data_IF_327125531452
#
_entry.id   IF_327125531452
#
_cell.length_a   1.000
_cell.length_b   1.000
_cell.length_c   1.000
_cell.angle_alpha   90.00
_cell.angle_beta   90.00
_cell.angle_gamma   90.00
#
_symmetry.space_group_name_H-M   'P 1'
#
loop_
_entity.id
_entity.type
_entity.pdbx_description
1 polymer ?
#
# COMPACT_ATOMS: atom_id res chain seq x y z
N UNK A 1 17.42 6.52 -4.49
CA UNK A 1 16.56 5.99 -3.21
C UNK A 1 16.79 5.34 -2.34
N UNK A 2 16.10 5.91 -1.17
CA UNK A 2 16.89 4.92 0.08
C UNK A 2 15.86 3.97 -0.09
N UNK A 3 16.20 3.07 1.17
CA UNK A 3 15.20 1.62 1.08
C UNK A 3 13.55 2.24 1.73
N UNK A 4 13.59 2.94 2.28
CA UNK A 4 12.12 3.46 2.91
C UNK A 4 11.41 3.56 1.44
N UNK A 5 12.00 4.28 0.69
CA UNK A 5 11.35 5.22 -0.60
C UNK A 5 11.10 4.20 -1.59
N UNK A 6 12.12 2.80 -1.51
CA UNK A 6 11.65 2.00 -2.53
C UNK A 6 10.79 1.33 -2.43
N UNK A 7 11.01 0.82 -1.07
CA UNK A 7 9.40 0.15 0.04
C UNK A 7 8.02 0.40 -0.65
N UNK A 8 8.45 1.61 -0.36
CA UNK A 8 7.04 2.71 -0.34
C UNK A 8 6.53 2.91 -1.94
N UNK A 9 7.51 2.64 -2.88
CA UNK A 9 6.63 2.37 -3.62
C UNK A 9 6.17 1.40 -4.59
N UNK A 10 6.84 -0.24 -4.38
CA UNK A 10 6.23 -1.35 -4.05
C UNK A 10 4.80 -1.32 -3.21
N UNK A 11 5.09 -0.99 -2.44
CA UNK A 11 3.73 -0.64 -2.00
C UNK A 11 3.04 0.00 -2.66
N UNK A 12 3.01 1.42 -3.05
CA UNK A 12 2.06 2.18 -3.58
C UNK A 12 1.73 0.72 -4.80
N UNK A 13 2.83 1.01 -5.88
CA UNK A 13 2.32 0.14 -7.00
C UNK A 13 1.70 -1.52 -6.90
N UNK A 14 1.49 -2.32 -5.57
CA UNK A 14 0.89 -3.10 -5.26
C UNK A 14 -0.36 -2.92 -4.96
N UNK A 15 -0.84 -1.85 -3.86
CA UNK A 15 -1.89 -1.45 -3.54
C UNK A 15 -3.02 -1.08 -5.04
N UNK A 16 -1.89 -0.20 -6.14
CA UNK A 16 -2.82 0.16 -7.14
C UNK A 16 -3.33 -0.75 -8.01
N UNK A 17 -2.48 -1.65 -7.87
CA UNK A 17 -2.60 -3.11 -8.92
C UNK A 17 -3.58 -4.09 -8.44
N UNK A 18 -3.94 -4.36 -6.92
CA UNK A 18 -4.68 -4.82 -6.02
C UNK A 18 -6.10 -3.74 -6.39
N UNK A 19 -6.38 -2.36 -6.09
CA UNK A 19 -7.30 -1.69 -6.57
C UNK A 19 -7.68 -1.92 -7.88
N UNK A 20 -7.06 -2.23 -9.00
CA UNK A 20 -7.29 -2.43 -10.42
C UNK A 20 -8.03 -3.80 -10.30
N UNK A 21 -7.20 -4.62 -9.83
CA UNK A 21 -7.94 -6.14 -10.01
C UNK A 21 -9.27 -6.61 -9.43
N UNK A 22 -9.50 -5.64 -8.27
CA UNK A 22 -10.69 -5.70 -7.52
C UNK A 22 -11.54 -4.78 -8.62
N UNK A 23 -11.20 -3.63 -8.67
CA UNK A 23 -11.72 -3.36 -10.01
C UNK A 23 -13.05 -4.42 -10.87
N UNK A 24 -11.72 -4.80 -11.80
CA UNK A 24 -12.10 -5.76 -12.74
C UNK A 24 -12.84 -7.03 -12.36
N UNK A 25 -12.31 -7.41 -11.31
CA UNK A 25 -13.26 -8.51 -10.91
C UNK A 25 -14.70 -8.38 -10.66
N UNK A 26 -14.89 -7.49 -9.88
CA UNK A 26 -15.84 -6.73 -9.19
C UNK A 26 -17.30 -6.58 -10.30
N UNK A 27 -16.22 -5.77 -11.29
CA UNK A 27 -17.45 -5.22 -12.58
C UNK A 27 -17.88 -6.61 -13.02
N UNK A 28 -16.74 -7.24 -13.39
CA UNK A 28 -16.76 -8.55 -14.57
C UNK A 28 -17.93 -9.60 -13.75
N UNK A 29 -17.65 -9.76 -12.54
CA UNK A 29 -18.50 -10.74 -12.27
C UNK A 29 -20.04 -10.10 -11.29
N UNK A 30 -20.28 -9.61 -10.80
CA UNK A 30 -21.86 -8.88 -10.26
C UNK A 30 -22.15 -7.73 -10.85
N UNK A 31 -21.59 -6.64 -12.11
CA UNK A 31 -22.05 -6.65 -12.96
C UNK A 31 -22.80 -5.18 -12.49
N UNK A 32 -23.22 -4.34 -12.91
CA UNK A 32 -24.10 -2.98 -12.23
C UNK A 32 -26.01 -3.37 -11.73
N UNK A 33 -25.98 -4.89 -11.92
CA UNK A 33 -27.50 -4.76 -11.84
C UNK A 33 -27.70 -6.02 -10.11
N UNK A 34 -26.49 -6.02 -9.44
CA UNK A 34 -26.69 -6.53 -8.04
C UNK A 34 -26.18 -5.05 -7.36
N UNK A 35 -26.79 -4.69 -7.18
CA UNK A 35 -26.58 -3.59 -5.98
C UNK A 35 -27.46 -3.81 -4.77
N UNK A 36 -28.63 -4.47 -4.75
CA UNK A 36 -29.26 -4.58 -3.96
C UNK A 36 -29.06 -5.53 -2.79
N UNK A 37 -28.27 -6.41 -3.30
CA UNK A 37 -27.53 -7.78 -2.57
C UNK A 37 -25.76 -7.38 -1.85
N UNK A 38 -26.28 -7.37 -0.88
CA UNK A 38 -25.13 -7.56 -0.17
C UNK A 38 -23.92 -8.27 0.05
N UNK A 39 -24.39 -9.30 0.10
CA UNK A 39 -23.65 -10.62 0.44
C UNK A 39 -22.40 -10.83 -0.74
N UNK A 40 -22.92 -10.75 -1.72
CA UNK A 40 -21.63 -11.31 -2.96
C UNK A 40 -20.71 -10.06 -2.77
N UNK A 41 -20.96 -8.62 -2.81
CA UNK A 41 -20.06 -7.71 -2.41
C UNK A 41 -19.41 -7.90 -0.94
N UNK A 42 -19.73 -7.71 -0.22
CA UNK A 42 -18.88 -8.16 1.38
C UNK A 42 -18.44 -9.52 0.96
N UNK A 43 -18.51 -10.21 0.50
CA UNK A 43 -17.63 -11.67 -0.26
C UNK A 43 -16.20 -11.12 -0.62
N UNK A 44 -16.54 -10.84 -1.98
CA UNK A 44 -15.57 -10.11 -2.60
C UNK A 44 -14.82 -9.10 -2.05
N UNK A 45 -14.68 -8.31 -1.60
CA UNK A 45 -14.02 -7.54 -0.70
C UNK A 45 -13.41 -8.00 0.59
N UNK A 46 -13.84 -8.93 1.13
CA UNK A 46 -13.49 -10.11 1.99
C UNK A 46 -12.01 -10.89 2.06
N UNK A 47 -12.63 -11.38 0.68
CA UNK A 47 -11.72 -11.93 -0.57
C UNK A 47 -10.30 -11.02 -0.81
N UNK A 48 -10.43 -10.14 -1.29
CA UNK A 48 -9.50 -9.02 -1.97
C UNK A 48 -8.12 -8.64 -0.63
N UNK A 49 -9.71 -8.28 0.93
CA UNK A 49 -8.57 -7.97 1.51
C UNK A 49 -7.92 -8.98 2.35
N UNK A 50 -7.75 -10.02 2.31
CA UNK A 50 -7.75 -11.01 2.35
C UNK A 50 -6.21 -11.34 1.32
N UNK A 51 -6.65 -11.58 0.28
CA UNK A 51 -5.23 -12.01 -1.19
C UNK A 51 -4.23 -10.63 -0.90
N UNK A 52 -4.54 -9.59 -0.46
CA UNK A 52 -4.04 -8.33 -0.13
C UNK A 52 -2.83 -8.44 0.38
N UNK A 53 -3.30 -8.80 2.27
CA UNK A 53 -2.44 -8.78 3.07
C UNK A 53 -1.70 -9.88 3.10
N UNK A 54 -2.07 -11.16 2.55
CA UNK A 54 -1.07 -12.23 2.15
C UNK A 54 0.11 -11.60 0.85
N UNK A 55 -0.63 -11.03 0.20
CA UNK A 55 0.37 -10.51 -0.94
C UNK A 55 1.55 -9.49 -0.56
N UNK A 56 1.01 -8.83 0.39
CA UNK A 56 1.82 -7.60 0.22
C UNK A 56 2.74 -8.56 1.46
N UNK A 57 2.48 -9.25 1.97
CA UNK A 57 3.47 -9.93 3.27
C UNK A 57 4.34 -10.75 1.68
N UNK A 58 4.06 -11.48 1.13
CA UNK A 58 4.88 -12.26 0.47
C UNK A 58 5.70 -10.75 -0.82
N UNK A 59 5.25 -10.27 -1.03
CA UNK A 59 5.98 -9.03 -2.23
C UNK A 59 6.89 -8.51 -1.26
N UNK A 60 6.67 -7.80 0.05
CA UNK A 60 7.56 -7.39 0.97
C UNK A 60 8.62 -8.26 1.38
N UNK A 61 8.32 -9.26 1.46
CA UNK A 61 9.45 -10.53 2.07
C UNK A 61 10.53 -10.62 0.66
N UNK A 62 10.09 -10.45 -0.11
CA UNK A 62 10.71 -11.23 -1.80
C UNK A 62 11.46 -9.93 -2.10
N UNK A 63 11.02 -8.60 -2.05
CA UNK A 63 11.50 -7.17 -2.06
C UNK A 63 12.69 -6.89 -1.28
N UNK A 64 12.73 -7.52 0.16
CA UNK A 64 14.03 -7.60 1.14
C UNK A 64 14.98 -8.04 0.72
N UNK A 65 14.80 -9.25 0.00
CA UNK A 65 15.84 -10.24 -0.15
C UNK A 65 16.50 -9.87 -1.70
N UNK A 66 15.38 -9.22 -2.25
CA UNK A 66 16.13 -9.08 -2.96
C UNK A 66 16.85 -7.82 -3.35
N UNK A 67 16.56 -6.72 -2.52
CA UNK A 67 17.13 -5.86 -2.28
C UNK A 67 18.70 -5.98 -1.30
N UNK A 68 18.25 -6.88 -0.45
CA UNK A 68 19.66 -7.08 0.30
C UNK A 68 20.55 -8.07 -0.38
N UNK A 69 20.48 -8.90 -1.31
CA UNK A 69 21.32 -9.60 -2.24
C UNK A 69 21.96 -8.50 -3.13
N UNK A 70 20.89 -7.43 -3.90
CA UNK A 70 21.72 -6.60 -4.97
C UNK A 70 22.97 -5.61 -4.03
N UNK A 71 22.24 -5.46 -2.92
CA UNK A 71 23.46 -4.60 -1.70
C UNK A 71 24.96 -5.18 -1.76
N UNK A 72 24.30 -6.41 -1.47
CA UNK A 72 26.09 -7.38 -1.39
C UNK A 72 26.63 -8.20 -2.36
N UNK A 73 25.68 -7.73 -3.72
CA UNK A 73 25.85 -8.12 -4.74
C UNK A 73 27.65 -6.85 -5.64
N UNK A 74 27.10 -5.92 -5.15
CA UNK A 74 27.51 -4.48 -5.68
C UNK A 74 28.74 -4.19 -4.81
N UNK A 75 28.52 -4.48 -3.61
CA UNK A 75 29.79 -4.14 -2.91
C UNK A 75 30.98 -4.82 -3.03
N UNK A 76 30.84 -6.49 -3.24
CA UNK A 76 31.29 -7.59 -3.88
C UNK A 76 32.39 -7.27 -5.01
N UNK A 77 31.70 -6.78 -5.77
CA UNK A 77 31.76 -6.40 -7.00
C UNK A 77 32.99 -5.17 -7.38
N UNK A 78 32.61 -4.26 -6.26
CA UNK A 78 33.52 -2.67 -6.11
C UNK A 78 34.87 -2.91 -5.31
N UNK A 79 34.41 -4.08 -4.38
CA UNK A 79 35.50 -4.37 -3.38
C UNK A 79 35.67 -6.10 -2.84
N UNK A 80 36.26 -6.51 -3.79
CA UNK A 80 36.45 -8.12 -3.35
C UNK A 80 37.06 -8.61 -2.45
N UNK A 81 37.53 -8.06 -1.63
CA UNK A 81 38.42 -8.13 -0.26
C UNK A 81 37.32 -7.73 0.77
N UNK A 82 36.27 -7.22 0.72
CA UNK A 82 35.54 -7.28 1.72
C UNK A 82 34.50 -8.30 3.08
N UNK A 83 35.04 -8.61 3.92
CA UNK A 83 34.11 -9.59 4.50
C UNK A 83 33.10 -9.50 4.62
N UNK A 84 32.37 -10.49 4.89
CA UNK A 84 31.21 -11.00 4.83
C UNK A 84 30.43 -10.09 5.86
N UNK A 85 31.15 -10.05 7.01
CA UNK A 85 30.45 -9.31 8.34
C UNK A 85 30.06 -7.62 7.82
N UNK A 86 31.41 -7.17 6.94
CA UNK A 86 31.54 -6.07 6.42
C UNK A 86 30.02 -5.79 5.85
N UNK A 87 29.41 -6.38 4.85
CA UNK A 87 29.07 -6.39 3.93
C UNK A 87 27.21 -6.74 4.78
N UNK A 88 27.29 -7.30 5.81
CA UNK A 88 26.19 -7.57 6.80
C UNK A 88 26.01 -6.53 7.77
N UNK A 89 26.85 -5.72 8.03
CA UNK A 89 26.39 -4.54 8.82
C UNK A 89 26.38 -3.41 8.09
N UNK A 90 26.43 -3.42 6.93
CA UNK A 90 26.01 -2.16 5.73
C UNK A 90 24.95 -2.36 4.98
N UNK A 91 24.15 -3.44 5.04
CA UNK A 91 22.84 -3.50 4.85
C UNK A 91 22.23 -3.27 6.17
N UNK A 92 22.04 -3.80 7.19
CA UNK A 92 21.42 -3.42 8.60
C UNK A 92 21.62 -2.02 8.72
N UNK A 93 22.80 -1.31 8.53
CA UNK A 93 22.96 0.61 8.26
C UNK A 93 21.43 1.17 7.12
N UNK A 94 21.49 -0.09 5.67
CA UNK A 94 20.88 0.58 4.82
C UNK A 94 19.65 0.68 5.18
N UNK A 95 19.11 0.11 6.00
CA UNK A 95 17.96 -0.05 6.44
C UNK A 95 17.51 -0.08 8.04
N UNK A 96 18.09 1.00 8.73
CA UNK A 96 17.76 1.47 9.93
C UNK A 96 16.66 2.29 9.68
N UNK A 97 15.88 2.89 9.95
CA UNK A 97 14.35 3.77 10.21
C UNK A 97 15.47 4.99 10.85
N UNK A 98 15.65 6.58 10.14
CA UNK A 98 15.71 7.69 11.07
C UNK A 98 14.56 8.01 11.66
N UNK A 99 14.87 9.50 12.43
CA UNK A 99 13.20 10.05 12.62
C UNK A 99 13.09 10.65 11.54
N UNK A 100 14.02 11.15 10.59
CA UNK A 100 12.91 11.86 9.36
C UNK A 100 12.23 10.92 8.53
N UNK A 101 12.40 9.44 8.39
CA UNK A 101 11.19 8.72 8.22
C UNK A 101 10.06 8.41 9.31
N UNK A 102 10.07 8.35 10.18
CA UNK A 102 8.92 8.27 11.44
C UNK A 102 7.83 9.84 10.91
N UNK A 103 8.78 11.31 10.85
CA UNK A 103 8.10 11.83 10.77
C UNK A 103 7.15 11.90 9.23
N UNK A 104 8.07 11.73 8.34
CA UNK A 104 7.25 11.46 7.16
C UNK A 104 6.15 10.41 6.87
N UNK A 105 6.51 9.23 7.68
CA UNK A 105 5.20 8.61 7.92
C UNK A 105 4.05 8.99 8.52
N UNK A 106 4.32 9.81 9.74
CA UNK A 106 3.17 10.00 10.97
C UNK A 106 2.92 11.95 9.61
N UNK A 107 3.16 12.23 9.19
CA UNK A 107 2.55 13.37 8.52
C UNK A 107 1.67 12.75 7.24
N UNK A 108 2.06 11.48 6.45
CA UNK A 108 1.00 11.28 5.32
C UNK A 108 -0.10 10.26 5.67
N UNK A 109 0.54 9.41 7.16
CA UNK A 109 -0.68 8.62 7.79
C UNK A 109 -1.74 9.59 8.09
N UNK A 110 -1.46 10.54 8.52
CA UNK A 110 -2.94 11.90 8.69
C UNK A 110 -3.53 12.01 7.44
N UNK A 111 -3.13 12.36 6.67
CA UNK A 111 -3.38 12.43 4.96
C UNK A 111 -3.93 10.92 4.49
N UNK A 112 -3.99 10.48 5.17
CA UNK A 112 -4.15 8.87 4.49
C UNK A 112 -5.64 8.35 5.39
N UNK A 113 -5.37 8.79 6.40
CA UNK A 113 -7.28 8.42 7.65
C UNK A 113 -7.83 9.80 7.03
N UNK A 114 -7.31 11.37 6.95
CA UNK A 114 -8.38 11.96 6.59
C UNK A 114 -9.27 11.42 5.17
N UNK A 115 -8.60 10.80 4.23
CA UNK A 115 -9.41 9.69 3.06
C UNK A 115 -10.34 8.73 3.62
N UNK A 116 -10.11 8.16 4.74
CA UNK A 116 -11.29 6.96 5.17
C UNK A 116 -12.04 7.61 5.62
N UNK A 117 -11.55 8.71 6.71
CA UNK A 117 -12.57 9.91 7.26
C UNK A 117 -13.94 9.86 6.07
N UNK A 118 -13.35 10.77 5.12
CA UNK A 118 -13.66 11.65 4.48
C UNK A 118 -15.09 10.43 3.39
N UNK A 119 -14.26 9.16 3.12
CA UNK A 119 -15.23 8.15 2.44
C UNK A 119 -16.34 7.59 3.41
N UNK A 120 -16.11 7.57 4.95
CA UNK A 120 -17.23 7.51 6.01
C UNK A 120 -18.23 8.26 5.71
N UNK A 121 -17.89 9.62 5.97
CA UNK A 121 -19.20 10.70 5.96
C UNK A 121 -19.84 10.72 4.53
N UNK A 122 -19.05 10.23 3.55
CA UNK A 122 -19.54 10.20 1.96
C UNK A 122 -20.74 9.42 2.04
N UNK A 123 -20.39 8.03 2.86
CA UNK A 123 -20.96 6.63 2.34
C UNK A 123 -22.40 7.09 3.21
N UNK A 124 -21.94 7.56 4.83
CA UNK A 124 -23.61 7.84 5.55
C UNK A 124 -24.19 8.68 4.79
N UNK A 125 -23.93 9.98 3.91
CA UNK A 125 -24.73 10.54 2.97
C UNK A 125 -25.22 10.09 2.07
N UNK A 126 -24.68 8.98 1.26
CA UNK A 126 -25.17 7.50 0.36
C UNK A 126 -26.80 7.17 0.89
N UNK A 127 -26.61 6.79 1.90
CA UNK A 127 -27.46 6.33 3.21
C UNK A 127 -28.66 6.63 3.00
N UNK A 128 -28.51 7.94 3.63
CA UNK A 128 -29.48 9.06 4.19
C UNK A 128 -30.11 9.14 2.83
N UNK A 129 -29.81 9.34 1.73
CA UNK A 129 -30.41 9.87 0.15
C UNK A 129 -31.36 8.73 -0.39
N UNK A 130 -30.87 7.66 0.61
CA UNK A 130 -31.74 6.20 0.24
C UNK A 130 -31.14 5.46 -1.09
N UNK A 131 -30.03 5.56 -0.85
CA UNK A 131 -29.40 4.73 -1.98
C UNK A 131 -28.85 3.30 -1.38
N UNK A 132 -28.76 2.13 -2.59
CA UNK A 132 -28.33 1.05 -1.45
C UNK A 132 -27.26 0.70 -0.90
N UNK A 133 -27.43 -0.12 0.02
CA UNK A 133 -26.30 0.20 1.07
C UNK A 133 -24.72 -0.68 0.23
N UNK A 134 -25.28 -1.26 -0.84
CA UNK A 134 -23.81 -1.90 -1.72
C UNK A 134 -22.86 -0.47 -2.32
N UNK A 135 -23.61 0.09 -2.82
CA UNK A 135 -22.74 1.99 -2.94
C UNK A 135 -21.81 2.49 -1.87
N UNK A 136 -22.51 2.43 -0.65
CA UNK A 136 -22.30 2.98 0.69
C UNK A 136 -20.48 2.38 0.96
N UNK A 137 -21.04 1.20 0.31
CA UNK A 137 -19.89 -0.39 0.82
C UNK A 137 -18.97 -0.09 -0.16
N UNK A 138 -19.25 0.06 -1.08
CA UNK A 138 -17.99 0.43 -2.40
C UNK A 138 -17.18 1.99 -2.28
N UNK A 139 -17.77 2.12 -1.66
CA UNK A 139 -17.33 4.14 -1.54
C UNK A 139 -16.32 3.99 -0.29
N UNK A 140 -16.86 3.02 1.42
CA UNK A 140 -15.43 3.13 2.06
C UNK A 140 -14.71 2.18 1.51
N UNK A 141 -14.46 0.90 0.73
CA UNK A 141 -13.56 0.54 0.46
C UNK A 141 -12.65 0.94 -0.76
N UNK A 142 -13.09 1.57 -1.80
CA UNK A 142 -12.61 2.24 -2.67
C UNK A 142 -12.01 3.84 -1.92
N UNK A 143 -12.53 4.56 -0.82
CA UNK A 143 -11.75 5.42 -0.33
C UNK A 143 -10.88 5.06 0.93
N UNK A 144 -10.65 3.78 0.95
CA UNK A 144 -9.47 3.18 2.00
C UNK A 144 -8.68 2.75 1.22
N UNK A 145 -8.88 2.40 -0.16
CA UNK A 145 -7.92 1.80 -1.08
C UNK A 145 -6.94 3.01 -1.38
N UNK A 146 -7.61 4.22 -2.23
CA UNK A 146 -7.30 5.40 -2.16
C UNK A 146 -6.53 6.22 -1.29
N UNK A 147 -7.02 6.14 -0.44
CA UNK A 147 -5.92 6.73 1.14
C UNK A 147 -4.95 5.94 1.29
N UNK A 148 -4.59 5.03 1.04
CA UNK A 148 -3.18 4.25 1.23
C UNK A 148 -2.02 4.67 -0.34
N UNK A 149 -3.11 4.39 -1.11
CA UNK A 149 -2.14 4.87 -2.58
C UNK A 149 -2.00 6.31 -2.66
N UNK A 150 -2.67 7.47 -1.64
CA UNK A 150 -2.44 8.48 -1.42
C UNK A 150 -1.38 9.04 -0.52
N UNK A 151 -1.23 8.19 0.51
CA UNK A 151 -0.55 8.71 1.62
C UNK A 151 0.98 7.93 0.89
N UNK A 152 0.99 6.76 0.31
CA UNK A 152 2.02 6.43 -0.15
C UNK A 152 3.11 7.42 -1.13
N UNK A 153 1.92 7.77 -2.13
CA UNK A 153 2.16 9.01 -2.79
C UNK A 153 2.75 10.26 -2.00
N UNK A 154 2.65 10.53 -1.21
CA UNK A 154 2.49 11.58 -0.08
C UNK A 154 3.89 11.42 0.71
N UNK A 155 4.66 9.98 0.77
CA UNK A 155 5.18 9.59 1.57
C UNK A 155 6.65 9.75 0.80
N UNK A 156 6.60 9.02 -0.66
CA UNK A 156 7.09 9.42 -1.54
C UNK A 156 7.49 11.25 -2.22
N UNK A 157 6.33 11.92 -1.65
CA UNK A 157 6.69 13.17 -2.35
C UNK A 157 7.50 14.16 -0.81
N UNK A 158 7.27 13.78 -0.35
CA UNK A 158 8.23 14.22 0.86
C UNK A 158 9.54 13.71 1.30
N UNK A 159 10.23 12.25 1.02
CA UNK A 159 11.17 12.09 0.64
C UNK A 159 11.74 12.65 -0.40
N UNK A 160 11.54 13.40 -1.51
CA UNK A 160 12.04 14.19 -2.58
C UNK A 160 12.30 15.74 -2.20
N UNK A 161 11.10 16.01 -1.67
CA UNK A 161 11.56 17.41 -0.77
C UNK A 161 12.58 17.39 0.53
N UNK A 162 13.10 16.88 1.32
CA UNK A 162 13.19 17.01 2.56
C UNK A 162 11.71 17.48 3.11
N UNK A 163 11.15 17.12 4.21
CA UNK A 163 10.69 17.42 4.98
C UNK A 163 9.66 18.66 4.85
#
# INVERSE_FOLDING_TARGET
MSYPEKRTVVSVVSGVLLMLAYCIYAYAKLGFTNLTDLKPWATTMLVFIGIGIVGMIIIQLVFHILLSIGIAVKRKINDESLDDKEIEHSIEREMVEDEMDKLIELKANKIGYSFVGFGFVAGLITLALGLPAAIMLNILFFASMLGSIVEGLIQLRYYKRGV
#
